data_IF_703710586205
#
_entry.id   IF_703710586205
#
_cell.length_a   1.000
_cell.length_b   1.000
_cell.length_c   1.000
_cell.angle_alpha   90.00
_cell.angle_beta   90.00
_cell.angle_gamma   90.00
#
_symmetry.space_group_name_H-M   'P 1'
#
loop_
_entity.id
_entity.type
_entity.pdbx_description
1 polymer ?
#
# COMPACT_ATOMS: atom_id res chain seq x y z
N UNK A 1 -24.01 8.41 24.91
CA UNK A 1 -22.81 7.41 24.58
C UNK A 1 -22.81 7.25 22.95
N UNK A 2 -22.15 7.65 22.00
CA UNK A 2 -22.22 7.70 20.89
C UNK A 2 -21.96 6.45 20.61
N UNK A 3 -23.21 5.98 19.69
CA UNK A 3 -23.05 4.05 18.88
C UNK A 3 -21.95 4.49 17.73
N UNK A 4 -21.09 3.74 18.26
CA UNK A 4 -19.69 3.45 17.12
C UNK A 4 -20.70 2.73 16.03
N UNK A 5 -21.41 3.11 14.34
CA UNK A 5 -21.44 2.15 13.12
C UNK A 5 -20.34 1.53 13.29
N UNK A 6 -20.32 0.16 13.01
CA UNK A 6 -19.17 -0.95 12.48
C UNK A 6 -18.58 -0.72 10.95
N UNK A 7 -20.04 0.01 10.62
CA UNK A 7 -19.99 0.14 9.05
C UNK A 7 -18.94 1.48 8.53
N UNK A 8 -19.21 2.36 9.99
CA UNK A 8 -18.76 3.80 9.61
C UNK A 8 -17.04 3.15 10.20
N UNK A 9 -16.47 2.65 10.82
CA UNK A 9 -15.22 2.50 11.25
C UNK A 9 -14.28 1.55 10.06
N UNK A 10 -15.63 0.47 9.68
CA UNK A 10 -14.69 -0.13 8.27
C UNK A 10 -14.84 0.59 7.59
N UNK A 11 -15.38 1.79 6.71
CA UNK A 11 -14.94 2.66 5.97
C UNK A 11 -13.96 3.28 6.28
N UNK A 12 -13.74 3.96 7.35
CA UNK A 12 -12.54 4.92 7.98
C UNK A 12 -11.32 4.09 7.67
N UNK A 13 -11.41 3.22 8.18
CA UNK A 13 -10.05 1.92 7.98
C UNK A 13 -9.78 1.58 6.59
N UNK A 14 -11.02 1.29 5.46
CA UNK A 14 -10.01 1.33 4.25
C UNK A 14 -9.80 2.31 3.76
N UNK A 15 -10.18 3.49 3.85
CA UNK A 15 -10.22 5.00 3.58
C UNK A 15 -8.30 5.46 4.07
N UNK A 16 -8.17 5.05 5.20
CA UNK A 16 -6.96 5.23 5.73
C UNK A 16 -5.35 4.43 5.01
N UNK A 17 -6.30 3.26 4.89
CA UNK A 17 -5.27 2.18 4.37
C UNK A 17 -5.06 2.73 2.94
N UNK A 18 -5.76 3.28 2.17
CA UNK A 18 -5.98 3.78 0.72
C UNK A 18 -5.05 5.03 0.94
N UNK A 19 -4.98 6.03 1.39
CA UNK A 19 -4.49 6.99 1.78
C UNK A 19 -2.70 6.60 1.77
N UNK A 20 -2.89 5.54 2.98
CA UNK A 20 -1.46 5.42 3.31
C UNK A 20 -0.74 4.19 2.31
N UNK A 21 -1.46 3.60 1.65
CA UNK A 21 -0.59 3.14 0.49
C UNK A 21 -0.63 3.93 -0.75
N UNK A 22 -1.32 5.07 -1.06
CA UNK A 22 -1.17 5.92 -2.11
C UNK A 22 0.18 7.13 -1.70
N UNK A 23 0.53 7.43 -0.54
CA UNK A 23 1.25 7.62 -0.12
C UNK A 23 2.95 7.16 -0.08
N UNK A 24 3.16 5.82 0.16
CA UNK A 24 3.83 4.70 -0.08
C UNK A 24 4.38 4.89 -1.23
N UNK A 25 3.28 4.81 -2.72
CA UNK A 25 3.40 4.71 -3.52
C UNK A 25 4.43 5.89 -4.29
N UNK A 26 3.78 7.24 -4.19
CA UNK A 26 4.07 8.44 -4.05
C UNK A 26 5.51 8.39 -3.51
N UNK A 27 5.64 8.27 -2.37
CA UNK A 27 7.22 8.49 -2.03
C UNK A 27 8.60 7.44 -2.30
N UNK A 28 7.96 6.74 -3.33
CA UNK A 28 8.67 5.66 -3.57
C UNK A 28 9.30 4.70 -2.65
N UNK A 29 8.67 4.28 -1.95
CA UNK A 29 8.65 3.23 -1.03
C UNK A 29 8.10 1.80 -1.31
N UNK A 30 6.75 1.95 -2.33
CA UNK A 30 6.53 0.62 -3.08
C UNK A 30 6.58 1.10 -4.44
N UNK A 31 6.71 0.46 -5.53
CA UNK A 31 6.28 0.50 -6.87
C UNK A 31 4.94 0.14 -7.21
N UNK A 32 4.34 1.00 -8.05
CA UNK A 32 2.90 0.54 -8.56
C UNK A 32 2.47 -0.68 -8.65
N UNK A 33 3.36 -1.62 -9.19
CA UNK A 33 3.33 -3.32 -9.28
C UNK A 33 3.57 -4.00 -7.73
N UNK A 34 4.34 -3.32 -7.00
CA UNK A 34 4.33 -3.73 -5.68
C UNK A 34 3.46 -3.50 -5.41
N UNK A 35 2.43 -2.26 -5.16
CA UNK A 35 1.62 -2.49 -3.99
C UNK A 35 -0.08 -2.79 -5.05
N UNK A 36 0.02 -3.13 -6.07
CA UNK A 36 -0.85 -3.94 -6.88
C UNK A 36 -1.21 -5.27 -6.13
N UNK A 37 0.02 -6.05 -6.05
CA UNK A 37 0.21 -7.34 -5.67
C UNK A 37 -0.09 -7.46 -4.39
N UNK A 38 0.55 -6.52 -3.64
CA UNK A 38 -0.30 -6.27 -2.61
C UNK A 38 -2.03 -6.25 -2.10
N UNK A 39 -2.00 -6.01 -3.00
CA UNK A 39 -3.84 -5.42 -2.59
C UNK A 39 -4.54 -7.00 -2.99
N UNK A 40 -4.07 -7.65 -4.26
CA UNK A 40 -4.41 -8.98 -5.02
C UNK A 40 -3.99 -9.89 -3.68
N UNK A 41 -2.81 -9.77 -3.27
CA UNK A 41 -2.46 -11.22 -2.41
C UNK A 41 -3.24 -10.63 -0.69
N UNK A 42 -3.60 -9.60 -0.43
CA UNK A 42 -4.94 -8.99 0.50
C UNK A 42 -6.03 -9.27 0.50
N UNK A 43 -6.65 -9.24 -0.58
CA UNK A 43 -7.57 -9.72 -1.17
C UNK A 43 -8.09 -11.08 -0.94
N UNK A 44 -6.90 -12.04 -1.86
CA UNK A 44 -6.80 -13.33 -2.01
C UNK A 44 -7.04 -14.23 -0.22
N UNK A 45 -5.89 -13.70 0.38
CA UNK A 45 -5.71 -14.61 1.83
C UNK A 45 -7.42 -13.99 3.02
N UNK A 46 -7.95 -12.99 2.34
CA UNK A 46 -9.25 -13.12 3.10
C UNK A 46 -10.28 -14.13 2.51
N UNK A 47 -10.07 -14.45 1.22
CA UNK A 47 -10.76 -15.66 0.69
C UNK A 47 -10.51 -16.52 1.01
N UNK A 48 -9.18 -16.82 1.19
CA UNK A 48 -9.20 -18.45 1.91
C UNK A 48 -9.24 -18.77 3.21
N UNK A 49 -9.71 -17.12 4.03
CA UNK A 49 -9.63 -17.27 5.55
C UNK A 49 -11.32 -17.18 5.51
N UNK A 50 -11.65 -17.17 4.38
CA UNK A 50 -13.38 -17.70 4.17
C UNK A 50 -13.98 -18.90 4.40
N UNK A 51 -13.92 -19.25 5.94
CA UNK A 51 -13.71 -20.53 6.27
C UNK A 51 -14.54 -20.61 7.82
N UNK A 52 -15.48 -21.48 8.11
CA UNK A 52 -15.83 -21.78 8.84
C UNK A 52 -17.41 -20.99 9.45
N UNK A 53 -17.75 -20.44 10.95
CA UNK A 53 -19.14 -19.98 11.10
C UNK A 53 -19.40 -18.78 9.63
N UNK A 54 -20.42 -18.61 9.74
CA UNK A 54 -21.22 -17.75 8.43
C UNK A 54 -20.65 -16.43 8.43
N UNK A 55 -20.77 -16.05 9.79
CA UNK A 55 -20.70 -14.45 10.27
C UNK A 55 -18.93 -14.25 9.64
N UNK A 56 -18.28 -15.09 10.14
CA UNK A 56 -16.47 -14.94 9.79
C UNK A 56 -16.77 -15.25 8.15
N UNK A 57 -17.37 -16.17 7.66
CA UNK A 57 -17.32 -15.81 6.20
C UNK A 57 -17.39 -14.88 5.55
N UNK A 58 -19.14 -14.32 5.55
CA UNK A 58 -19.56 -12.66 5.34
C UNK A 58 -18.81 -11.98 5.15
N UNK A 59 -17.79 -11.71 6.48
CA UNK A 59 -17.01 -10.60 6.80
C UNK A 59 -15.64 -10.64 5.98
N UNK A 60 -14.96 -12.15 5.52
CA UNK A 60 -14.00 -12.01 5.15
C UNK A 60 -14.42 -11.77 3.27
N UNK A 61 -15.16 -12.62 3.00
CA UNK A 61 -15.76 -12.05 1.75
C UNK A 61 -15.89 -10.51 1.00
N UNK A 62 -16.45 -9.87 2.10
CA UNK A 62 -16.82 -8.86 2.06
C UNK A 62 -15.77 -7.74 2.14
N UNK A 63 -14.65 -8.10 3.26
CA UNK A 63 -13.14 -7.63 2.83
C UNK A 63 -12.16 -8.20 1.89
N UNK A 64 -12.58 -8.98 1.29
CA UNK A 64 -12.00 -8.94 0.14
C UNK A 64 -12.31 -8.41 -1.22
N UNK A 65 -13.90 -7.92 -0.91
CA UNK A 65 -14.54 -7.43 -2.45
C UNK A 65 -14.29 -6.13 -2.34
N UNK A 66 -14.21 -5.60 -0.88
CA UNK A 66 -13.74 -4.33 -0.75
C UNK A 66 -12.39 -4.00 -0.90
N UNK A 67 -11.72 -4.87 -0.54
CA UNK A 67 -10.16 -4.60 -1.23
C UNK A 67 -9.66 -4.75 -2.92
N UNK A 68 -11.00 -5.50 -3.12
CA UNK A 68 -10.86 -5.16 -4.80
C UNK A 68 -11.28 -4.67 -5.17
N UNK A 69 -12.45 -3.46 -4.65
CA UNK A 69 -13.05 -2.15 -5.13
C UNK A 69 -11.99 -1.41 -5.69
N UNK A 70 -10.59 -1.16 -3.88
CA UNK A 70 -9.97 -0.15 -3.57
C UNK A 70 -9.06 -0.15 -5.03
N UNK A 71 -8.76 -1.88 -5.41
CA UNK A 71 -7.72 -1.82 -6.08
C UNK A 71 -8.11 -1.16 -7.61
N UNK A 72 -9.52 -1.48 -7.75
CA UNK A 72 -10.34 -0.21 -8.99
C UNK A 72 -10.22 0.90 -9.01
N UNK A 73 -10.11 1.25 -8.11
CA UNK A 73 -10.44 2.87 -7.77
C UNK A 73 -8.79 3.58 -7.73
N UNK A 74 -7.64 2.46 -7.57
CA UNK A 74 -6.69 3.32 -7.47
C UNK A 74 -5.35 2.41 -8.16
N UNK A 75 -6.51 2.30 -9.39
CA UNK A 75 -5.90 1.82 -11.03
C UNK A 75 -5.26 2.67 -11.63
N UNK A 76 -5.78 4.43 -11.70
CA UNK A 76 -4.80 5.49 -12.20
C UNK A 76 -3.21 5.43 -11.38
N UNK A 77 -3.53 5.21 -9.92
CA UNK A 77 -1.98 5.23 -9.55
C UNK A 77 -1.22 4.34 -10.24
N UNK A 78 -1.33 3.19 -10.90
CA UNK A 78 -0.88 1.78 -11.60
C UNK A 78 -0.60 2.09 -12.33
N UNK A 79 -1.23 3.30 -13.40
CA UNK A 79 -1.42 3.32 -14.76
C UNK A 79 0.62 3.99 -14.86
N UNK A 80 1.45 3.85 -15.24
CA UNK A 80 2.54 4.55 -15.63
C UNK A 80 2.19 6.12 -16.76
N UNK A 81 2.22 6.91 -15.83
CA UNK A 81 2.31 8.54 -16.21
C UNK A 81 2.95 8.21 -17.62
N UNK A 82 2.45 7.86 -18.54
CA UNK A 82 2.75 8.93 -20.01
C UNK A 82 3.12 10.16 -20.07
N UNK A 83 4.33 10.74 -19.70
CA UNK A 83 4.94 11.82 -19.32
C UNK A 83 4.79 12.59 -18.36
N UNK A 84 6.03 13.21 -17.93
CA UNK A 84 6.75 14.10 -17.41
C UNK A 84 6.73 13.42 -15.57
N UNK A 85 7.34 12.41 -15.46
CA UNK A 85 8.57 13.11 -14.34
C UNK A 85 9.81 12.87 -14.64
N UNK A 86 10.20 14.08 -14.52
CA UNK A 86 11.58 14.35 -14.77
C UNK A 86 12.39 13.05 -14.36
N UNK A 87 13.35 12.85 -15.56
CA UNK A 87 14.40 11.79 -15.77
C UNK A 87 15.16 11.55 -13.95
N UNK A 88 14.77 10.37 -13.45
CA UNK A 88 15.97 10.15 -11.79
C UNK A 88 17.52 10.16 -12.60
N UNK A 89 18.40 11.62 -12.91
CA UNK A 89 19.23 11.55 -13.23
C UNK A 89 20.32 10.47 -12.77
N UNK A 90 21.07 9.70 -14.16
CA UNK A 90 21.67 8.75 -13.40
C UNK A 90 23.00 9.96 -12.94
N UNK A 91 22.96 9.86 -11.55
CA UNK A 91 24.16 9.73 -10.97
C UNK A 91 25.14 8.27 -11.02
N UNK A 92 25.95 8.67 -11.93
CA UNK A 92 26.97 8.06 -12.41
C UNK A 92 27.54 7.87 -11.02
N UNK A 93 28.23 6.17 -11.18
CA UNK A 93 29.19 5.86 -9.92
C UNK A 93 30.33 5.32 -10.75
N UNK A 94 30.79 5.61 -11.53
CA UNK A 94 31.98 5.21 -12.22
C UNK A 94 32.92 6.02 -11.18
N UNK A 95 33.75 5.31 -10.10
CA UNK A 95 35.17 5.38 -9.66
C UNK A 95 35.77 6.66 -8.74
N UNK A 96 35.38 5.52 -7.49
CA UNK A 96 36.44 6.46 -6.90
C UNK A 96 36.71 7.98 -5.68
N UNK A 97 36.91 7.91 -4.82
CA UNK A 97 36.91 9.19 -4.05
C UNK A 97 36.40 9.12 -2.46
N UNK A 98 37.86 8.65 -1.67
CA UNK A 98 37.01 8.48 -0.23
C UNK A 98 36.62 9.94 0.78
N UNK A 99 35.51 9.16 1.93
CA UNK A 99 35.39 10.12 2.96
C UNK A 99 34.55 8.98 3.99
N UNK A 100 35.24 7.79 4.71
CA UNK A 100 34.38 7.41 5.87
C UNK A 100 34.55 8.45 6.88
N UNK A 101 33.28 8.66 7.18
CA UNK A 101 33.12 9.88 8.54
C UNK A 101 32.07 8.97 9.39
N UNK A 102 33.63 8.14 10.30
CA UNK A 102 32.84 7.83 11.72
C UNK A 102 32.71 8.94 12.40
N UNK A 103 31.39 8.55 13.00
CA UNK A 103 30.76 9.42 14.12
C UNK A 103 31.17 9.21 15.39
N UNK A 104 32.18 9.38 16.30
CA UNK A 104 32.57 9.38 17.36
C UNK A 104 31.67 9.99 18.48
N UNK A 105 30.84 9.14 19.42
CA UNK A 105 29.88 9.16 20.54
C UNK A 105 31.31 10.21 21.88
N UNK A 106 31.23 10.99 22.53
CA UNK A 106 32.00 11.58 23.44
C UNK A 106 31.54 10.16 24.93
N UNK A 107 33.06 9.94 25.78
CA UNK A 107 32.69 9.46 27.16
C UNK A 107 31.28 9.70 28.15
#
# INVERSE_FOLDING_TARGET
MAKFSTEAAGFAALTISELMLQQCVISGLFTAEEARRLLVSAARRHEEAASGPDEKIALNMEAAHLIRAMLSGLEPLFREPRGNTPARDKQTRGGTGKTETWVRFPD
#
